data_IF_067689415670
#
_entry.id   IF_067689415670
#
_cell.length_a   1.000
_cell.length_b   1.000
_cell.length_c   1.000
_cell.angle_alpha   90.00
_cell.angle_beta   90.00
_cell.angle_gamma   90.00
#
_symmetry.space_group_name_H-M   'P 1'
#
loop_
_entity.id
_entity.type
_entity.pdbx_description
1 polymer ?
#
# COMPACT_ATOMS: atom_id res chain seq x y z
N UNK A 1 -15.67 22.90 -13.98
CA UNK A 1 -15.51 22.03 -12.56
C UNK A 1 -14.94 20.42 -12.79
N UNK A 2 -14.08 20.28 -12.30
CA UNK A 2 -13.33 18.88 -12.20
C UNK A 2 -14.32 18.50 -11.02
N UNK A 3 -15.18 16.98 -11.29
CA UNK A 3 -15.78 16.93 -10.31
C UNK A 3 -14.80 16.45 -8.92
N UNK A 4 -14.20 16.99 -7.87
CA UNK A 4 -13.56 16.41 -6.57
C UNK A 4 -14.78 15.30 -5.83
N UNK A 5 -15.01 14.02 -6.35
CA UNK A 5 -15.88 13.17 -5.98
C UNK A 5 -15.21 12.90 -4.56
N UNK A 6 -15.21 13.67 -3.39
CA UNK A 6 -15.18 12.63 -1.80
C UNK A 6 -15.60 11.62 -2.05
N UNK A 7 -14.69 10.28 -1.52
CA UNK A 7 -15.72 9.01 -1.04
C UNK A 7 -15.70 9.10 0.57
N UNK A 8 -17.16 8.87 0.53
CA UNK A 8 -17.30 8.34 2.23
C UNK A 8 -18.31 6.88 1.91
N UNK A 9 -17.68 5.79 3.21
CA UNK A 9 -18.18 5.02 2.62
C UNK A 9 -19.47 4.56 3.12
N UNK A 10 -20.20 3.56 2.36
CA UNK A 10 -21.59 3.81 2.28
C UNK A 10 -22.47 2.92 3.85
N UNK A 11 -22.50 3.93 5.06
CA UNK A 11 -23.43 3.39 6.02
C UNK A 11 -24.69 3.15 5.39
N UNK A 12 -25.38 2.31 5.95
CA UNK A 12 -26.91 1.72 5.77
C UNK A 12 -27.50 2.85 5.84
N UNK A 13 -28.96 2.80 5.05
CA UNK A 13 -30.02 3.71 5.33
C UNK A 13 -30.34 3.23 6.33
N UNK A 14 -30.98 4.24 7.16
CA UNK A 14 -32.32 4.48 8.20
C UNK A 14 -33.08 5.70 7.78
N UNK A 15 -34.03 4.89 7.33
CA UNK A 15 -35.14 5.98 6.83
C UNK A 15 -36.24 6.30 7.88
N UNK A 16 -35.66 7.71 8.10
CA UNK A 16 -36.70 8.20 9.28
C UNK A 16 -36.69 9.92 8.27
N UNK A 17 -37.98 10.46 7.83
CA UNK A 17 -39.00 11.36 7.96
C UNK A 17 -38.65 12.68 7.74
N UNK A 18 -38.89 13.37 6.18
CA UNK A 18 -39.51 14.27 5.90
C UNK A 18 -39.36 15.44 6.53
N UNK A 19 -38.54 16.29 5.84
CA UNK A 19 -39.26 18.14 5.75
C UNK A 19 -37.85 18.45 4.38
N UNK A 20 -38.11 19.13 3.47
CA UNK A 20 -38.87 19.43 2.92
C UNK A 20 -38.26 20.85 2.53
N UNK A 21 -37.74 21.21 1.54
CA UNK A 21 -37.72 22.69 0.53
C UNK A 21 -36.76 22.46 -0.50
N UNK A 22 -36.90 23.61 -1.58
CA UNK A 22 -37.61 23.23 -3.34
C UNK A 22 -36.57 23.10 -4.20
N UNK A 23 -36.82 22.46 -4.93
CA UNK A 23 -35.88 22.54 -6.29
C UNK A 23 -35.83 23.81 -6.75
N UNK A 24 -35.30 24.48 -6.93
CA UNK A 24 -34.50 25.66 -8.18
C UNK A 24 -34.08 24.76 -9.43
N UNK A 25 -34.12 24.56 -10.20
CA UNK A 25 -34.14 23.54 -11.37
C UNK A 25 -33.30 25.08 -12.31
N UNK A 26 -32.64 24.74 -12.99
CA UNK A 26 -31.68 25.25 -14.34
C UNK A 26 -31.16 26.56 -14.39
N UNK A 27 -29.97 27.07 -14.44
CA UNK A 27 -29.41 27.93 -15.53
C UNK A 27 -28.39 27.80 -16.10
N UNK A 28 -28.04 27.08 -17.18
CA UNK A 28 -26.95 27.44 -17.75
C UNK A 28 -25.64 28.38 -17.80
N UNK A 29 -24.75 28.39 -17.94
CA UNK A 29 -23.63 29.28 -17.72
C UNK A 29 -22.69 28.52 -17.96
N UNK A 30 -22.45 28.31 -19.73
CA UNK A 30 -21.03 27.86 -20.01
C UNK A 30 -20.07 29.01 -19.75
N UNK A 31 -19.09 29.01 -18.73
CA UNK A 31 -18.31 29.34 -18.67
C UNK A 31 -16.79 28.71 -18.93
N UNK A 32 -16.30 28.71 -19.77
CA UNK A 32 -15.04 28.40 -20.70
C UNK A 32 -13.84 29.02 -19.82
N UNK A 33 -13.51 28.09 -18.74
CA UNK A 33 -12.39 28.06 -18.01
C UNK A 33 -10.89 28.30 -18.82
N UNK A 34 -10.19 29.46 -19.01
CA UNK A 34 -9.28 29.85 -19.15
C UNK A 34 -8.08 28.62 -18.44
N UNK A 35 -7.62 27.43 -18.69
CA UNK A 35 -6.17 27.52 -18.79
C UNK A 35 -4.80 28.30 -19.16
N UNK A 36 -4.31 28.80 -18.17
CA UNK A 36 -3.16 29.31 -18.66
C UNK A 36 -2.09 28.49 -18.59
N UNK A 37 -1.79 28.18 -20.44
CA UNK A 37 -0.38 27.38 -20.55
C UNK A 37 0.50 28.49 -20.53
N UNK A 38 1.93 28.95 -20.54
CA UNK A 38 2.98 28.94 -20.16
C UNK A 38 4.14 28.20 -20.66
N UNK A 39 4.27 28.19 -21.82
CA UNK A 39 5.35 27.52 -22.49
C UNK A 39 6.88 28.27 -22.91
N UNK A 40 7.69 27.52 -22.48
CA UNK A 40 9.23 28.12 -22.23
C UNK A 40 9.89 26.91 -23.26
N UNK A 41 10.84 27.46 -24.56
CA UNK A 41 11.70 26.80 -25.30
C UNK A 41 12.87 27.18 -24.72
N UNK A 42 13.66 26.38 -24.56
CA UNK A 42 15.03 26.17 -24.03
C UNK A 42 16.05 25.45 -24.93
N UNK A 43 17.41 26.20 -25.34
CA UNK A 43 18.16 25.93 -26.24
C UNK A 43 19.07 24.19 -25.42
N UNK A 44 18.92 23.01 -26.06
CA UNK A 44 19.46 22.03 -25.64
C UNK A 44 21.45 21.97 -25.44
N UNK A 45 21.89 21.41 -25.13
CA UNK A 45 23.76 21.29 -24.99
C UNK A 45 23.86 20.33 -25.10
N UNK A 46 24.59 19.91 -26.68
CA UNK A 46 25.17 18.59 -26.58
C UNK A 46 26.34 18.31 -25.74
N UNK A 47 26.50 17.11 -25.21
CA UNK A 47 27.54 16.54 -24.62
C UNK A 47 28.37 16.19 -25.27
N UNK A 48 30.18 16.72 -25.01
CA UNK A 48 30.93 15.74 -26.12
C UNK A 48 31.09 14.74 -25.66
N UNK A 49 31.38 13.51 -26.96
CA UNK A 49 31.52 12.34 -26.89
C UNK A 49 32.59 11.75 -26.55
N UNK A 50 33.14 11.79 -25.32
CA UNK A 50 34.07 10.90 -24.67
C UNK A 50 33.83 9.71 -24.14
N UNK A 51 34.29 8.47 -24.52
CA UNK A 51 34.33 7.05 -24.16
C UNK A 51 34.64 7.01 -22.26
N UNK A 52 33.77 6.94 -21.40
CA UNK A 52 34.12 6.69 -19.99
C UNK A 52 34.36 5.23 -19.73
N UNK A 53 35.46 5.04 -18.71
CA UNK A 53 35.14 3.82 -18.52
C UNK A 53 34.22 2.71 -17.71
N UNK A 54 34.22 1.59 -18.45
CA UNK A 54 33.35 0.73 -18.53
C UNK A 54 33.41 0.22 -16.29
N UNK A 55 33.00 1.09 -15.36
CA UNK A 55 32.77 0.74 -14.55
C UNK A 55 31.94 -0.33 -14.36
N UNK A 56 32.13 -1.69 -13.44
CA UNK A 56 31.76 -2.96 -13.45
C UNK A 56 30.19 -2.45 -12.53
N UNK A 57 29.16 -3.13 -13.43
CA UNK A 57 28.13 -2.64 -13.60
C UNK A 57 26.63 -3.58 -12.61
N UNK A 58 27.30 -4.06 -11.26
CA UNK A 58 27.09 -4.48 -10.42
C UNK A 58 27.74 -3.96 -9.12
N UNK A 59 28.78 -3.11 -8.86
CA UNK A 59 28.57 -2.05 -7.63
C UNK A 59 27.27 -1.38 -6.99
N UNK A 60 27.10 -1.47 -5.93
CA UNK A 60 25.80 -1.29 -5.26
C UNK A 60 25.85 0.69 -5.82
N UNK A 61 24.95 0.99 -6.19
CA UNK A 61 24.56 2.73 -6.84
C UNK A 61 23.90 3.03 -5.89
N UNK A 62 23.85 4.56 -5.29
CA UNK A 62 22.74 5.54 -4.59
C UNK A 62 22.03 5.81 -5.73
N UNK A 63 20.67 5.73 -5.72
CA UNK A 63 19.81 5.92 -6.91
C UNK A 63 18.52 7.35 -6.08
N UNK A 64 18.94 7.42 -4.68
CA UNK A 64 18.05 8.43 -4.94
C UNK A 64 18.30 8.85 -2.81
N UNK A 65 18.12 9.67 -3.02
CA UNK A 65 19.11 10.27 -1.29
C UNK A 65 17.65 11.74 -0.82
N UNK A 66 17.30 11.75 0.02
CA UNK A 66 16.68 13.24 0.69
C UNK A 66 17.22 13.08 2.33
N UNK A 67 17.45 14.24 2.66
CA UNK A 67 17.96 14.50 3.89
C UNK A 67 16.38 14.81 4.75
N UNK A 68 16.36 14.65 5.96
CA UNK A 68 15.51 14.69 6.94
C UNK A 68 14.94 16.08 7.40
N UNK A 69 14.32 16.52 7.39
CA UNK A 69 13.58 18.19 7.52
C UNK A 69 14.15 18.62 8.61
N UNK A 70 13.91 17.87 9.56
CA UNK A 70 13.99 17.84 11.19
C UNK A 70 15.38 17.59 12.16
N UNK A 71 15.91 16.20 11.29
CA UNK A 71 16.55 15.95 12.20
C UNK A 71 18.11 15.53 11.41
N UNK A 72 19.53 15.33 12.07
CA UNK A 72 20.46 15.10 11.72
C UNK A 72 20.72 13.70 10.87
N UNK A 73 19.76 13.44 10.05
CA UNK A 73 19.43 12.08 8.99
C UNK A 73 19.37 12.25 8.02
N UNK A 74 19.92 11.57 6.87
CA UNK A 74 19.17 11.01 5.74
C UNK A 74 19.62 10.04 5.39
N UNK A 75 18.25 9.62 4.60
CA UNK A 75 17.74 8.56 3.71
C UNK A 75 18.43 8.03 2.60
N UNK A 76 19.01 6.91 1.79
CA UNK A 76 19.23 6.81 1.08
C UNK A 76 18.52 5.28 0.32
N UNK A 77 18.46 5.74 -0.87
CA UNK A 77 17.94 4.44 -1.66
C UNK A 77 19.38 3.67 -2.28
N UNK A 78 19.44 2.64 -2.43
CA UNK A 78 20.78 1.90 -2.51
C UNK A 78 20.51 0.64 -3.45
N UNK A 79 20.77 0.75 -4.63
CA UNK A 79 20.95 -0.70 -5.78
C UNK A 79 22.05 -1.43 -5.33
N UNK A 80 21.82 -2.47 -4.53
CA UNK A 80 22.52 -3.75 -4.70
C UNK A 80 22.81 -4.77 -5.50
N UNK A 81 21.75 -5.23 -6.07
CA UNK A 81 21.27 -5.96 -6.76
C UNK A 81 19.98 -5.62 -8.04
N UNK A 82 20.25 -6.61 -9.18
CA UNK A 82 18.85 -6.23 -10.31
C UNK A 82 18.06 -5.71 -9.85
N UNK A 83 17.44 -6.66 -8.78
CA UNK A 83 15.91 -6.93 -8.45
C UNK A 83 15.05 -6.05 -6.75
N UNK A 84 16.52 -5.86 -6.12
CA UNK A 84 16.33 -5.44 -4.80
C UNK A 84 17.05 -4.04 -4.52
N UNK A 85 16.06 -2.36 -4.15
CA UNK A 85 16.21 -1.88 -3.60
C UNK A 85 16.74 -1.73 -2.40
N UNK A 86 17.07 -1.13 -1.55
CA UNK A 86 17.60 -1.57 -0.05
C UNK A 86 17.68 -0.37 0.51
N UNK A 87 16.90 0.41 1.20
CA UNK A 87 16.64 1.33 2.31
C UNK A 87 17.61 1.79 2.96
N UNK A 88 18.36 2.76 2.93
CA UNK A 88 19.19 2.55 4.42
C UNK A 88 18.98 4.28 4.80
N UNK A 89 19.08 4.00 6.17
CA UNK A 89 19.06 5.35 6.85
C UNK A 89 20.76 5.95 7.74
N UNK A 90 20.86 7.30 7.49
CA UNK A 90 21.92 7.69 8.04
C UNK A 90 22.16 8.66 8.69
N UNK A 91 23.29 8.77 9.83
CA UNK A 91 23.42 9.78 10.39
C UNK A 91 24.85 10.86 9.95
N UNK A 92 24.15 12.21 9.98
CA UNK A 92 25.24 13.17 9.39
C UNK A 92 26.74 12.57 9.85
N UNK A 93 27.07 12.06 10.94
CA UNK A 93 28.59 11.59 11.56
C UNK A 93 29.08 10.25 10.55
N UNK A 94 28.42 10.11 9.85
CA UNK A 94 28.09 8.83 8.89
C UNK A 94 28.32 7.63 9.73
N UNK A 95 27.59 7.23 11.00
CA UNK A 95 27.02 6.00 11.24
C UNK A 95 25.98 5.77 10.67
N UNK A 96 25.43 4.15 10.38
CA UNK A 96 24.50 4.20 9.80
C UNK A 96 23.52 3.25 11.28
N UNK A 97 21.84 3.90 10.76
CA UNK A 97 21.07 3.86 11.82
C UNK A 97 20.47 2.63 11.32
N UNK A 98 20.24 2.01 10.36
CA UNK A 98 19.17 0.96 9.64
C UNK A 98 18.94 0.53 8.61
N UNK A 99 19.28 -0.90 7.88
CA UNK A 99 18.64 -0.95 6.80
C UNK A 99 17.19 -1.69 6.31
N UNK A 100 16.37 -1.10 5.53
CA UNK A 100 14.89 -2.38 5.07
C UNK A 100 15.35 -2.37 3.85
N UNK A 101 15.24 -3.96 3.69
CA UNK A 101 15.20 -4.15 2.55
C UNK A 101 13.37 -4.33 2.04
N UNK A 102 12.99 -3.74 1.10
CA UNK A 102 11.95 -3.11 0.42
C UNK A 102 11.06 -4.14 -0.35
N UNK A 103 11.15 -5.74 0.21
CA UNK A 103 10.23 -6.49 -0.02
C UNK A 103 8.62 -6.12 -0.50
N UNK A 104 8.36 -5.73 -1.62
CA UNK A 104 6.99 -5.82 -2.10
C UNK A 104 6.56 -7.53 -2.64
N UNK A 105 6.24 -7.67 -1.73
CA UNK A 105 5.03 -9.05 -2.27
C UNK A 105 3.92 -8.35 -2.93
N UNK A 106 3.66 -8.72 -4.43
CA UNK A 106 2.48 -8.54 -4.80
C UNK A 106 1.93 -9.95 -4.29
N UNK A 107 0.65 -10.46 -3.54
CA UNK A 107 -0.49 -11.42 -3.57
C UNK A 107 -0.02 -11.83 -4.75
N UNK A 108 0.73 -13.11 -5.22
CA UNK A 108 0.51 -13.81 -6.31
C UNK A 108 -0.94 -14.03 -6.67
N UNK A 109 -1.45 -13.84 -7.77
CA UNK A 109 -3.03 -13.88 -7.77
C UNK A 109 -2.97 -15.15 -8.48
N UNK A 110 -3.36 -16.17 -7.25
CA UNK A 110 -3.48 -17.55 -8.00
C UNK A 110 -3.85 -18.77 -8.89
N UNK A 111 -4.54 -17.65 -9.70
CA UNK A 111 -5.44 -18.40 -11.09
C UNK A 111 -5.01 -17.63 -12.59
N UNK A 112 -4.41 -16.32 -12.60
CA UNK A 112 -3.73 -15.55 -14.08
C UNK A 112 -2.46 -15.80 -14.69
N UNK A 113 -2.24 -16.68 -14.51
CA UNK A 113 -0.79 -17.13 -15.36
C UNK A 113 -1.41 -16.80 -16.85
N UNK A 114 -1.57 -16.03 -17.43
CA UNK A 114 -1.78 -16.17 -18.80
C UNK A 114 -1.03 -14.55 -19.09
N UNK A 115 0.11 -15.23 -19.73
CA UNK A 115 0.91 -15.35 -21.43
C UNK A 115 1.71 -16.14 -20.98
N UNK A 116 1.95 -17.65 -21.06
CA UNK A 116 3.38 -18.44 -21.34
C UNK A 116 3.70 -17.80 -22.80
N UNK A 117 4.68 -16.61 -22.97
CA UNK A 117 5.34 -16.08 -24.20
C UNK A 117 5.91 -14.57 -23.82
N UNK A 118 7.19 -14.91 -23.28
CA UNK A 118 8.26 -14.13 -23.59
C UNK A 118 8.35 -12.70 -22.90
N UNK A 119 9.28 -12.46 -21.61
CA UNK A 119 9.69 -11.13 -21.24
C UNK A 119 9.05 -11.56 -20.17
N UNK A 120 10.30 -10.86 -19.09
CA UNK A 120 10.55 -10.70 -17.56
C UNK A 120 9.47 -9.85 -17.78
N UNK A 121 8.39 -9.53 -17.17
CA UNK A 121 7.76 -8.48 -17.04
C UNK A 121 6.30 -8.99 -15.36
N UNK A 122 7.55 -9.58 -14.91
CA UNK A 122 7.11 -9.52 -12.98
C UNK A 122 7.75 -7.75 -12.93
N UNK A 123 7.25 -6.92 -13.53
CA UNK A 123 8.13 -5.44 -13.29
C UNK A 123 8.75 -5.42 -11.75
N UNK A 124 10.18 -5.06 -11.81
CA UNK A 124 11.01 -4.83 -11.15
C UNK A 124 10.56 -4.38 -9.95
N UNK A 125 10.28 -3.76 -8.37
CA UNK A 125 9.68 -3.44 -7.60
C UNK A 125 10.75 -2.32 -7.50
N UNK A 126 11.36 -1.50 -8.25
CA UNK A 126 12.19 -0.06 -7.96
C UNK A 126 11.41 0.72 -7.10
N UNK A 127 12.25 1.33 -6.26
CA UNK A 127 11.70 2.46 -5.47
C UNK A 127 12.21 3.49 -6.36
N UNK A 128 11.45 4.50 -6.68
CA UNK A 128 11.20 5.89 -7.83
C UNK A 128 11.08 6.63 -7.29
N UNK A 129 10.87 7.10 -5.80
CA UNK A 129 10.45 7.97 -5.02
C UNK A 129 10.21 7.88 -3.81
N UNK A 130 10.76 8.73 -3.17
CA UNK A 130 10.95 9.13 -1.37
C UNK A 130 10.98 10.20 -1.15
N UNK A 131 10.18 10.66 -0.01
CA UNK A 131 9.88 12.11 0.52
C UNK A 131 9.88 11.57 2.21
N UNK A 132 10.31 12.74 3.12
CA UNK A 132 10.19 12.58 4.55
C UNK A 132 8.85 13.28 4.85
N UNK A 133 8.22 13.05 6.07
CA UNK A 133 7.00 13.48 6.69
C UNK A 133 7.76 14.67 7.46
N UNK A 134 7.21 16.05 7.44
CA UNK A 134 7.56 17.12 7.36
C UNK A 134 8.67 17.44 9.57
N UNK A 135 8.13 16.33 10.10
CA UNK A 135 8.47 16.16 11.63
C UNK A 135 9.62 15.70 11.76
N UNK A 136 9.91 14.99 10.36
CA UNK A 136 11.31 13.94 10.42
C UNK A 136 11.28 12.49 11.31
N UNK A 137 9.70 12.08 10.99
CA UNK A 137 9.92 10.94 12.75
C UNK A 137 9.01 10.09 11.32
N UNK A 138 8.73 9.79 10.09
CA UNK A 138 8.22 8.70 9.04
C UNK A 138 8.79 9.00 7.60
N UNK A 139 8.82 8.05 6.78
CA UNK A 139 9.71 8.37 5.50
C UNK A 139 8.57 7.56 4.66
N UNK A 140 8.03 7.68 3.50
CA UNK A 140 7.10 7.78 2.23
C UNK A 140 8.32 6.97 1.37
N UNK A 141 7.79 6.08 0.99
CA UNK A 141 8.55 5.49 -0.12
C UNK A 141 7.33 4.99 -1.17
N UNK A 142 7.79 5.33 -2.43
CA UNK A 142 7.11 4.92 -3.53
C UNK A 142 8.37 4.06 -4.54
N UNK A 143 7.00 2.70 -4.87
CA UNK A 143 7.89 2.18 -6.40
C UNK A 143 7.41 2.24 -7.87
N UNK A 144 8.09 2.26 -8.77
CA UNK A 144 7.47 1.90 -9.95
C UNK A 144 6.22 0.91 -10.50
N UNK A 145 5.81 0.21 -8.96
CA UNK A 145 4.49 -0.93 -9.37
C UNK A 145 3.18 -0.06 -9.04
N UNK A 146 3.72 0.95 -8.45
CA UNK A 146 2.39 2.26 -8.10
C UNK A 146 2.20 1.75 -6.51
N UNK A 147 2.89 0.81 -5.96
CA UNK A 147 3.06 0.62 -4.63
C UNK A 147 3.70 2.09 -3.68
N UNK A 148 2.53 2.68 -2.61
CA UNK A 148 3.57 3.16 -1.07
C UNK A 148 3.82 2.76 -0.22
N UNK A 149 4.74 2.40 0.23
CA UNK A 149 4.90 2.23 2.36
C UNK A 149 5.48 3.57 2.78
N UNK A 150 5.18 3.30 4.27
CA UNK A 150 5.80 4.53 5.10
C UNK A 150 6.43 3.66 6.16
N UNK A 151 7.67 3.98 6.57
CA UNK A 151 8.68 3.09 7.02
C UNK A 151 8.55 4.70 8.55
N UNK A 152 8.63 4.27 9.48
CA UNK A 152 8.99 4.31 10.68
C UNK A 152 10.69 4.66 10.80
N UNK A 153 10.86 6.35 11.31
CA UNK A 153 12.33 6.76 10.86
C UNK A 153 13.32 5.74 11.65
N UNK A 154 12.84 6.16 13.02
CA UNK A 154 13.35 5.12 14.42
C UNK A 154 13.46 4.06 14.27
N UNK A 155 12.20 3.21 14.11
CA UNK A 155 12.44 1.50 14.37
C UNK A 155 13.03 0.59 12.97
N UNK A 156 12.94 1.79 11.86
CA UNK A 156 12.91 0.73 10.32
C UNK A 156 11.89 0.22 9.73
N UNK A 157 10.98 -0.44 11.01
CA UNK A 157 9.78 -0.67 10.56
C UNK A 157 8.53 -0.18 9.40
N UNK A 158 8.58 -0.88 8.72
CA UNK A 158 7.36 -0.44 7.72
C UNK A 158 5.65 -0.98 7.79
N UNK A 159 4.82 0.11 7.55
CA UNK A 159 3.64 -0.48 7.71
C UNK A 159 3.26 -0.88 6.60
N UNK A 160 2.09 -1.54 6.20
CA UNK A 160 1.97 -2.58 4.80
C UNK A 160 1.75 -1.38 3.95
N UNK A 161 1.70 -1.95 2.90
CA UNK A 161 1.97 -0.94 1.24
C UNK A 161 0.73 -0.47 0.82
N UNK A 162 0.49 0.57 0.73
CA UNK A 162 -0.58 1.26 -0.14
C UNK A 162 -0.87 0.73 -1.63
N UNK A 163 -1.74 0.09 -2.15
CA UNK A 163 -1.34 0.11 -3.30
C UNK A 163 -2.34 1.50 -4.35
N UNK A 164 -1.66 2.41 -5.01
CA UNK A 164 -2.50 3.23 -5.40
C UNK A 164 -3.27 3.01 -6.86
N UNK A 165 -3.18 1.37 -7.13
CA UNK A 165 -4.28 1.06 -8.40
C UNK A 165 -5.79 0.63 -7.56
N UNK A 166 -5.76 0.77 -5.93
CA UNK A 166 -6.84 0.76 -5.35
C UNK A 166 -7.50 2.02 -4.92
N UNK A 167 -7.01 3.25 -5.42
CA UNK A 167 -8.17 4.02 -5.15
C UNK A 167 -9.31 3.96 -6.22
N UNK A 168 -10.54 4.57 -5.64
CA UNK A 168 -12.15 4.42 -6.46
C UNK A 168 -11.88 5.56 -7.27
N UNK A 169 -11.61 5.01 -9.14
CA UNK A 169 -11.91 5.84 -9.99
C UNK A 169 -12.97 6.30 -10.24
N UNK A 170 -13.01 7.65 -9.68
CA UNK A 170 -14.36 8.78 -10.21
C UNK A 170 -15.05 8.27 -11.64
N UNK A 171 -14.10 8.34 -12.80
CA UNK A 171 -14.83 8.28 -13.90
C UNK A 171 -15.10 6.73 -14.09
N UNK A 172 -16.39 6.65 -13.66
CA UNK A 172 -17.38 5.51 -13.97
C UNK A 172 -17.82 4.95 -15.52
N UNK A 173 -17.50 5.92 -16.59
CA UNK A 173 -17.89 6.16 -17.46
C UNK A 173 -17.15 5.52 -18.79
N UNK A 174 -15.75 4.88 -18.69
CA UNK A 174 -15.84 3.85 -19.61
C UNK A 174 -15.40 2.45 -19.49
N UNK A 175 -16.66 2.07 -19.62
CA UNK A 175 -16.33 0.61 -19.37
C UNK A 175 -16.55 -0.19 -21.03
N UNK A 176 -15.42 0.39 -21.90
CA UNK A 176 -15.46 0.04 -22.82
C UNK A 176 -14.56 -1.17 -23.34
N UNK A 177 -14.78 -2.37 -23.57
CA UNK A 177 -14.20 -4.06 -23.92
C UNK A 177 -12.55 -3.34 -24.45
N UNK A 178 -11.81 -3.43 -24.13
CA UNK A 178 -10.01 -3.40 -24.75
C UNK A 178 -9.26 -2.99 -23.79
N UNK A 179 -9.63 -2.07 -22.47
CA UNK A 179 -8.35 -1.12 -21.76
C UNK A 179 -8.28 -1.85 -20.69
N UNK A 180 -7.38 -3.18 -20.93
CA UNK A 180 -7.03 -3.64 -19.42
C UNK A 180 -5.70 -2.97 -19.29
N UNK A 181 -4.77 -2.27 -19.90
CA UNK A 181 -3.78 -1.67 -19.90
C UNK A 181 -4.01 -0.63 -18.98
N UNK A 182 -4.78 0.18 -18.74
CA UNK A 182 -5.43 1.78 -17.98
C UNK A 182 -5.03 1.16 -16.26
N UNK A 183 -6.19 -0.26 -15.80
CA UNK A 183 -6.34 0.07 -14.57
C UNK A 183 -5.02 0.00 -13.73
N UNK A 184 -3.54 -0.60 -14.37
CA UNK A 184 -2.95 -0.41 -13.70
C UNK A 184 -1.67 1.01 -13.32
N UNK A 185 -1.80 1.41 -11.63
CA UNK A 185 -1.03 2.66 -11.47
C UNK A 185 0.07 3.15 -12.33
N UNK A 186 0.60 3.96 -12.88
CA UNK A 186 1.30 4.62 -13.34
C UNK A 186 2.59 4.57 -11.80
N UNK A 187 4.44 4.37 -12.68
CA UNK A 187 5.48 4.57 -12.23
C UNK A 187 4.99 5.88 -11.30
N UNK A 188 5.36 6.03 -9.68
CA UNK A 188 5.40 7.40 -9.00
C UNK A 188 6.36 7.49 -9.46
N UNK A 189 6.39 8.55 -9.97
CA UNK A 189 7.70 9.81 -9.99
C UNK A 189 8.40 10.70 -9.12
N UNK A 190 7.27 11.30 -8.44
CA UNK A 190 7.59 12.49 -7.54
C UNK A 190 6.50 11.84 -6.57
N UNK A 191 7.01 11.89 -4.98
CA UNK A 191 6.53 11.65 -3.72
C UNK A 191 6.88 12.93 -2.79
N UNK A 192 5.58 13.71 -2.44
CA UNK A 192 6.33 15.17 -1.59
C UNK A 192 4.64 15.43 -0.68
N UNK A 193 5.63 14.87 0.68
CA UNK A 193 4.67 14.96 1.98
C UNK A 193 4.72 16.88 2.62
N UNK A 194 3.09 16.98 2.56
CA UNK A 194 2.47 18.10 2.93
C UNK A 194 1.82 17.99 4.30
N UNK A 195 2.16 18.91 5.14
CA UNK A 195 1.43 19.27 6.80
C UNK A 195 0.81 20.70 6.54
N UNK A 196 -0.25 21.18 5.88
CA UNK A 196 -0.91 22.20 6.34
C UNK A 196 -0.67 22.83 7.53
N UNK A 197 -0.02 24.32 7.57
CA UNK A 197 0.11 25.24 8.72
C UNK A 197 -1.50 25.60 8.85
N UNK A 198 -2.14 25.36 9.96
CA UNK A 198 -3.43 25.34 10.59
C UNK A 198 -3.16 26.64 10.82
N UNK A 199 -4.13 27.48 10.37
CA UNK A 199 -4.50 29.00 10.64
C UNK A 199 -4.94 29.25 12.01
N UNK A 200 -4.21 29.88 13.04
CA UNK A 200 -4.32 29.86 14.37
C UNK A 200 -5.43 30.92 15.15
N UNK A 201 -6.68 30.42 14.00
CA UNK A 201 -8.06 31.38 14.61
C UNK A 201 -9.37 30.88 14.16
N UNK A 202 -9.42 29.25 13.88
CA UNK A 202 -10.44 28.57 14.03
C UNK A 202 -10.43 27.90 15.24
N UNK A 203 -11.44 27.92 16.07
CA UNK A 203 -11.55 27.02 17.08
C UNK A 203 -11.95 26.16 16.74
N UNK A 204 -10.66 24.69 16.50
CA UNK A 204 -10.73 23.63 16.39
C UNK A 204 -11.98 22.70 17.25
N UNK A 205 -12.62 21.93 16.69
CA UNK A 205 -13.85 21.36 17.33
C UNK A 205 -13.47 20.82 18.80
N UNK A 206 -13.04 21.24 19.77
CA UNK A 206 -12.83 20.52 20.56
C UNK A 206 -13.36 19.16 21.15
N UNK A 207 -12.76 17.98 21.45
CA UNK A 207 -13.10 16.70 21.75
C UNK A 207 -13.58 15.84 20.46
N UNK A 208 -12.76 15.75 19.07
CA UNK A 208 -13.28 14.82 18.27
C UNK A 208 -12.44 13.23 19.60
N UNK A 209 -13.31 12.81 20.29
CA UNK A 209 -13.37 11.33 20.79
C UNK A 209 -12.62 10.44 19.59
N UNK A 210 -11.67 10.35 19.86
CA UNK A 210 -11.07 9.34 19.26
C UNK A 210 -11.62 7.83 19.48
N UNK A 211 -11.86 7.40 19.06
CA UNK A 211 -12.61 5.81 18.79
C UNK A 211 -11.60 4.97 19.15
N UNK A 212 -10.39 5.48 17.95
CA UNK A 212 -9.04 4.60 18.27
C UNK A 212 -8.39 4.52 19.75
N UNK A 213 -8.61 5.54 20.70
CA UNK A 213 -7.88 5.38 21.68
C UNK A 213 -8.74 4.27 22.93
N UNK A 214 -9.79 4.17 22.38
CA UNK A 214 -10.44 3.52 23.34
C UNK A 214 -10.45 2.18 23.13
N UNK A 215 -10.75 1.81 21.46
CA UNK A 215 -10.63 0.40 20.60
C UNK A 215 -9.44 -0.50 21.07
N UNK A 216 -9.91 -1.67 21.65
CA UNK A 216 -8.51 -2.86 22.13
C UNK A 216 -7.45 -3.13 21.33
N UNK A 217 -6.61 -2.60 21.38
CA UNK A 217 -5.37 -3.02 20.27
C UNK A 217 -5.07 -4.73 19.89
N UNK A 218 -4.93 -4.91 18.75
CA UNK A 218 -5.45 -6.10 18.21
C UNK A 218 -4.36 -6.69 18.39
N UNK A 219 -3.90 -7.81 18.44
CA UNK A 219 -2.61 -8.32 18.55
C UNK A 219 -2.37 -9.96 17.66
N UNK A 220 -1.50 -9.41 16.40
CA UNK A 220 -0.94 -11.42 15.75
C UNK A 220 -0.23 -11.49 16.35
N UNK A 221 -0.32 -12.69 17.14
CA UNK A 221 0.62 -13.87 16.96
C UNK A 221 1.92 -13.82 15.90
N UNK A 222 3.21 -13.27 15.89
CA UNK A 222 4.62 -13.34 15.06
C UNK A 222 4.81 -14.24 14.03
N UNK A 223 4.06 -15.58 15.03
CA UNK A 223 4.31 -16.88 14.24
C UNK A 223 3.58 -17.15 13.19
N UNK A 224 2.60 -16.08 12.84
CA UNK A 224 1.24 -16.81 11.57
C UNK A 224 1.76 -15.49 10.77
N UNK A 225 3.04 -15.43 10.34
CA UNK A 225 3.99 -14.88 9.09
C UNK A 225 3.19 -14.73 7.59
N UNK A 226 2.06 -13.38 7.92
CA UNK A 226 2.44 -12.11 6.52
C UNK A 226 3.01 -11.03 7.37
N UNK A 227 3.50 -10.05 6.49
CA UNK A 227 3.71 -8.69 6.70
C UNK A 227 2.84 -8.20 7.55
N UNK A 228 2.16 -8.16 8.40
CA UNK A 228 1.05 -7.42 9.46
C UNK A 228 1.62 -6.33 9.79
N UNK A 229 1.18 -4.78 9.80
CA UNK A 229 1.92 -3.93 11.00
C UNK A 229 0.97 -4.32 12.61
N UNK A 230 0.54 -5.58 12.35
CA UNK A 230 0.27 -6.05 13.92
C UNK A 230 0.97 -6.86 14.43
N UNK A 231 1.93 -7.62 13.83
CA UNK A 231 2.80 -8.34 14.13
C UNK A 231 3.90 -8.14 15.30
N UNK A 232 3.90 -7.15 15.47
CA UNK A 232 5.12 -6.31 16.69
C UNK A 232 5.19 -7.13 17.88
N UNK A 233 6.03 -7.53 17.91
CA UNK A 233 6.16 -7.82 19.52
C UNK A 233 6.44 -7.03 20.51
N UNK A 234 5.64 -7.15 21.59
CA UNK A 234 5.36 -6.74 23.19
C UNK A 234 6.00 -5.32 22.96
N UNK A 235 6.24 -4.28 22.57
CA UNK A 235 5.66 -3.06 23.04
C UNK A 235 4.70 -2.23 22.63
N UNK A 236 3.59 -2.33 23.12
CA UNK A 236 2.18 -1.32 22.72
C UNK A 236 2.39 0.10 22.20
N UNK A 237 3.90 0.87 21.68
CA UNK A 237 4.13 1.59 21.54
C UNK A 237 4.61 2.12 20.36
N UNK A 238 5.30 1.13 19.67
CA UNK A 238 5.93 0.76 18.08
C UNK A 238 5.31 0.92 16.92
N UNK A 239 4.56 0.85 16.53
CA UNK A 239 3.44 0.63 15.31
C UNK A 239 2.10 1.10 15.37
N UNK A 240 1.03 1.25 16.57
CA UNK A 240 0.07 1.61 16.82
C UNK A 240 0.47 3.42 16.83
N UNK A 241 1.57 3.58 16.91
CA UNK A 241 1.87 5.59 16.92
C UNK A 241 2.85 5.59 16.20
N UNK A 242 3.72 5.14 14.70
CA UNK A 242 4.10 5.70 13.80
C UNK A 242 3.61 7.32 13.46
N UNK A 243 2.11 7.51 13.58
CA UNK A 243 1.36 8.13 13.07
C UNK A 243 1.06 9.40 14.11
N UNK A 244 1.26 8.86 15.29
CA UNK A 244 1.16 10.07 16.47
C UNK A 244 2.68 10.01 17.27
N UNK A 245 3.41 10.83 16.60
CA UNK A 245 4.48 11.61 17.09
C UNK A 245 4.59 13.01 17.92
N UNK A 246 4.57 12.80 19.47
CA UNK A 246 3.84 13.62 20.33
C UNK A 246 2.81 13.96 20.97
N UNK A 247 2.62 14.00 22.18
CA UNK A 247 1.53 13.90 22.86
C UNK A 247 0.93 16.02 22.64
N UNK A 248 1.34 16.48 21.71
CA UNK A 248 1.51 18.36 21.89
C UNK A 248 0.52 18.33 20.46
N UNK A 249 1.12 17.93 19.49
CA UNK A 249 0.19 18.16 18.09
C UNK A 249 -0.67 17.63 17.66
N UNK A 250 -2.21 17.43 18.33
CA UNK A 250 -3.56 17.12 18.09
C UNK A 250 -4.31 17.82 16.86
N UNK A 251 -3.72 18.04 15.95
CA UNK A 251 -5.03 18.41 14.82
C UNK A 251 -4.23 18.38 13.21
N UNK A 252 -3.18 18.48 12.97
CA UNK A 252 -2.72 18.95 11.59
C UNK A 252 -2.98 17.62 10.65
N UNK A 253 -3.47 18.02 9.97
CA UNK A 253 -3.84 16.89 9.05
C UNK A 253 -2.26 16.81 8.13
N UNK A 254 -1.99 15.30 7.78
CA UNK A 254 -0.72 14.91 6.96
C UNK A 254 -1.30 14.98 5.35
N UNK A 255 -0.75 15.45 4.46
CA UNK A 255 -1.27 14.75 3.12
C UNK A 255 0.33 13.92 2.52
N UNK A 256 0.28 13.03 1.70
CA UNK A 256 1.34 12.78 0.82
C UNK A 256 0.63 12.88 -0.35
N UNK A 257 1.25 13.45 -1.45
CA UNK A 257 1.07 13.15 -3.08
C UNK A 257 1.62 12.61 -3.50
N UNK A 258 1.45 11.82 -4.53
CA UNK A 258 2.24 10.95 -5.10
C UNK A 258 1.63 11.46 -6.40
N UNK A 259 2.59 11.84 -7.67
CA UNK A 259 2.19 12.00 -9.03
C UNK A 259 3.05 10.93 -9.80
N UNK A 260 2.61 10.02 -10.68
CA UNK A 260 2.80 9.09 -11.61
C UNK A 260 2.71 9.47 -12.80
N UNK A 261 3.98 8.87 -13.58
CA UNK A 261 3.93 9.13 -15.02
C UNK A 261 2.86 9.16 -15.74
N UNK A 262 1.92 8.86 -15.38
CA UNK A 262 0.86 9.07 -16.29
C UNK A 262 -0.05 10.05 -15.87
N UNK A 263 0.88 11.20 -15.11
CA UNK A 263 0.08 12.53 -14.98
C UNK A 263 -1.14 12.42 -13.62
N UNK A 264 -1.64 10.95 -12.79
CA UNK A 264 -2.00 10.94 -12.38
C UNK A 264 -1.68 11.71 -10.73
N UNK A 265 -2.07 12.12 -10.16
CA UNK A 265 -1.99 12.38 -8.63
C UNK A 265 -2.84 11.79 -7.84
N UNK A 266 -2.03 10.88 -6.92
CA UNK A 266 -2.73 10.30 -5.56
C UNK A 266 -2.58 10.98 -4.19
N UNK A 267 -3.93 11.76 -3.65
CA UNK A 267 -3.59 12.24 -2.47
C UNK A 267 -4.03 11.42 -1.39
N UNK A 268 -3.62 11.09 -0.31
CA UNK A 268 -3.01 9.98 0.81
C UNK A 268 -3.50 11.05 2.23
N UNK A 269 -4.41 11.21 3.02
CA UNK A 269 -4.05 10.69 4.64
C UNK A 269 -3.16 10.24 4.66
N UNK A 270 -2.14 10.79 5.99
CA UNK A 270 -1.55 9.83 6.67
C UNK A 270 0.03 9.37 6.08
N UNK A 271 -0.46 9.13 4.45
CA UNK A 271 0.26 8.01 3.84
C UNK A 271 -0.09 6.55 3.67
N UNK A 272 -1.29 6.56 4.67
CA UNK A 272 -2.18 5.20 4.16
C UNK A 272 -3.90 5.27 3.58
N UNK A 273 -4.31 5.99 3.91
CA UNK A 273 -5.63 6.54 3.41
C UNK A 273 -5.59 7.16 1.98
N UNK A 274 -6.22 6.72 1.48
CA UNK A 274 -6.88 7.18 0.14
C UNK A 274 -7.78 8.32 0.20
N UNK A 275 -7.46 9.38 -0.37
CA UNK A 275 -8.59 10.38 -0.38
C UNK A 275 -8.96 10.66 -1.64
N UNK A 276 -8.28 10.95 -2.70
CA UNK A 276 -8.74 11.75 -3.90
C UNK A 276 -7.36 10.86 -5.02
N UNK A 277 -7.90 11.03 -6.40
CA UNK A 277 -7.03 10.75 -7.42
C UNK A 277 -8.03 11.84 -8.18
N UNK A 278 -6.46 12.14 -8.95
CA UNK A 278 -6.67 13.93 -9.75
C UNK A 278 -5.64 13.61 -11.06
N UNK A 279 -6.26 13.35 -12.13
CA UNK A 279 -5.68 13.41 -13.38
C UNK A 279 -5.57 14.70 -13.83
N UNK A 280 -4.34 15.03 -14.43
CA UNK A 280 -3.91 16.66 -14.76
C UNK A 280 -4.57 16.85 -16.42
N UNK A 281 -4.70 15.50 -16.63
CA UNK A 281 -4.69 15.88 -18.17
C UNK A 281 -5.91 14.26 -18.70
N UNK A 282 -7.04 14.85 -18.64
CA UNK A 282 -8.10 13.44 -18.43
C UNK A 282 -8.61 13.23 -19.95
N UNK A 283 -8.55 14.23 -20.66
CA UNK A 283 -8.14 14.17 -22.52
C UNK A 283 -7.37 13.49 -22.76
N UNK A 284 -7.28 12.65 -23.03
CA UNK A 284 -5.91 11.32 -23.25
C UNK A 284 -5.06 11.90 -24.63
N UNK A 285 -5.48 12.81 -25.22
CA UNK A 285 -5.22 13.24 -26.32
C UNK A 285 -3.31 13.64 -26.71
N UNK A 286 -3.00 13.56 -25.46
CA UNK A 286 -1.29 13.86 -25.35
C UNK A 286 -0.18 12.13 -24.95
N UNK A 287 -0.09 11.85 -25.67
CA UNK A 287 1.03 10.87 -25.14
C UNK A 287 1.99 11.46 -25.03
N UNK A 288 2.03 11.99 -23.33
CA UNK A 288 3.60 12.61 -22.73
C UNK A 288 4.37 11.25 -22.53
N UNK A 289 4.86 10.83 -22.95
CA UNK A 289 6.32 10.12 -22.43
C UNK A 289 7.11 11.43 -21.55
N UNK A 290 7.00 11.13 -20.16
CA UNK A 290 8.02 12.11 -19.36
C UNK A 290 9.24 11.74 -19.55
N UNK A 291 10.50 12.32 -19.65
CA UNK A 291 11.30 12.18 -20.06
C UNK A 291 12.47 12.83 -18.62
N UNK A 292 11.62 13.73 -18.34
CA UNK A 292 12.77 14.34 -17.12
C UNK A 292 11.12 13.94 -15.83
N UNK A 293 11.87 13.85 -14.45
CA UNK A 293 10.94 13.82 -13.34
C UNK A 293 10.30 15.26 -12.83
N UNK A 294 8.81 15.17 -13.16
CA UNK A 294 7.49 15.95 -12.92
C UNK A 294 8.03 16.76 -11.71
N UNK A 295 8.36 18.25 -11.42
CA UNK A 295 8.00 18.99 -10.28
C UNK A 295 6.78 19.14 -9.84
N UNK A 296 6.86 19.01 -8.63
CA UNK A 296 5.31 18.96 -8.23
C UNK A 296 5.78 20.04 -6.69
N UNK A 297 4.83 20.93 -6.62
CA UNK A 297 4.79 21.93 -5.75
C UNK A 297 3.56 22.74 -4.66
N UNK A 298 3.28 22.27 -3.68
CA UNK A 298 1.98 22.85 -3.07
C UNK A 298 2.51 23.64 -2.23
N UNK A 299 2.07 24.85 -1.93
CA UNK A 299 2.03 25.99 -0.88
C UNK A 299 0.96 25.24 0.55
N UNK A 300 1.54 25.62 1.80
CA UNK A 300 1.61 25.28 3.02
C UNK A 300 -0.28 25.27 3.20
N UNK A 301 -0.89 26.51 2.40
CA UNK A 301 -2.40 26.58 2.68
C UNK A 301 -3.01 25.39 1.99
N UNK A 302 -2.41 25.00 1.13
CA UNK A 302 -3.19 23.83 0.16
C UNK A 302 -3.97 24.22 -1.00
N UNK A 303 -3.62 25.61 -1.26
CA UNK A 303 -4.54 26.37 -1.72
C UNK A 303 -5.00 25.73 -3.44
N UNK A 304 -3.22 25.64 -4.02
CA UNK A 304 -3.20 25.64 -5.03
C UNK A 304 -2.00 24.27 -4.81
N UNK A 305 -2.04 23.39 -6.27
CA UNK A 305 -1.17 22.78 -7.03
C UNK A 305 -0.47 22.74 -8.04
N UNK A 306 0.52 23.46 -7.91
CA UNK A 306 1.61 23.49 -9.19
C UNK A 306 2.91 22.25 -9.47
N UNK A 307 2.11 21.92 -11.11
CA UNK A 307 2.76 20.71 -11.66
C UNK A 307 3.59 21.22 -12.73
N UNK A 308 5.14 21.09 -12.65
CA UNK A 308 5.85 21.39 -13.94
C UNK A 308 6.18 19.90 -14.65
N UNK A 309 5.42 19.51 -15.93
CA UNK A 309 5.81 18.39 -16.62
C UNK A 309 6.92 18.84 -17.67
N UNK A 310 8.34 18.10 -17.95
CA UNK A 310 9.01 18.39 -19.64
C UNK A 310 8.18 17.37 -20.23
N UNK A 311 7.82 17.96 -21.79
CA UNK A 311 7.15 16.99 -23.06
C UNK A 311 8.18 16.49 -23.32
N UNK A 312 8.74 15.04 -24.33
CA UNK A 312 9.62 15.32 -24.74
C UNK A 312 9.19 15.44 -26.07
N UNK A 313 10.22 16.17 -27.16
CA UNK A 313 9.39 16.54 -28.56
C UNK A 313 9.11 15.04 -29.65
N UNK A 314 8.09 15.27 -30.35
CA UNK A 314 7.73 14.31 -31.12
C UNK A 314 9.34 14.25 -32.34
N UNK A 315 10.33 13.96 -31.94
CA UNK A 315 11.32 13.50 -32.78
C UNK A 315 11.69 14.75 -33.62
N UNK A 316 11.50 15.61 -33.23
CA UNK A 316 11.99 16.96 -34.25
C UNK A 316 11.81 18.42 -33.98
N UNK A 317 11.14 18.51 -32.50
CA UNK A 317 10.46 19.93 -32.09
C UNK A 317 11.26 19.74 -30.57
N UNK A 318 11.35 21.45 -30.63
CA UNK A 318 12.04 21.49 -28.89
C UNK A 318 11.57 20.66 -27.59
N UNK A 319 11.93 20.67 -26.79
CA UNK A 319 11.55 20.51 -25.44
C UNK A 319 10.25 21.16 -24.96
N UNK A 320 9.62 21.24 -24.79
CA UNK A 320 8.33 22.20 -24.13
C UNK A 320 8.05 22.01 -22.56
N UNK A 321 8.30 22.65 -21.39
CA UNK A 321 8.16 23.04 -20.13
C UNK A 321 6.19 22.87 -20.09
N UNK A 322 5.50 22.28 -19.27
CA UNK A 322 4.22 22.54 -18.61
C UNK A 322 4.00 22.82 -17.87
N UNK A 323 3.46 23.87 -17.34
CA UNK A 323 3.24 23.96 -15.89
C UNK A 323 1.63 24.31 -16.29
N UNK A 324 0.95 23.22 -15.04
CA UNK A 324 -0.26 23.32 -14.63
C UNK A 324 -0.20 23.69 -13.14
N UNK A 325 -1.39 24.59 -13.53
CA UNK A 325 -1.77 24.58 -11.93
C UNK A 325 -3.02 24.19 -11.52
N UNK A 326 -3.31 23.31 -10.37
CA UNK A 326 -4.48 23.01 -9.74
C UNK A 326 -5.31 23.67 -8.75
N UNK A 327 -6.40 24.05 -8.98
CA UNK A 327 -7.08 24.51 -7.95
C UNK A 327 -7.22 23.49 -6.53
N UNK A 328 -6.55 24.05 -5.66
CA UNK A 328 -7.15 22.81 -4.02
C UNK A 328 -7.95 23.38 -2.98
N UNK A 329 -8.30 25.07 -3.53
CA UNK A 329 -9.10 25.28 -2.75
C UNK A 329 -9.95 24.71 -1.57
N UNK A 330 -10.73 23.81 -1.97
CA UNK A 330 -11.67 22.79 -1.04
C UNK A 330 -11.50 22.11 -0.12
N UNK A 331 -9.91 21.43 -0.28
CA UNK A 331 -8.59 21.20 0.36
C UNK A 331 -8.67 22.23 1.62
N UNK A 332 -8.20 23.35 1.13
CA UNK A 332 -7.69 24.39 2.22
C UNK A 332 -9.30 24.93 3.03
N UNK A 333 -10.32 24.86 2.63
CA UNK A 333 -11.25 25.56 2.97
C UNK A 333 -12.16 24.29 4.06
N UNK A 334 -11.73 22.60 3.70
CA UNK A 334 -12.22 21.90 4.66
C UNK A 334 -10.62 20.86 4.84
N UNK A 335 -10.23 21.50 5.87
CA UNK A 335 -9.25 20.35 6.82
C UNK A 335 -10.09 20.05 7.75
N UNK A 336 -11.16 20.08 8.27
CA UNK A 336 -11.62 19.15 9.35
C UNK A 336 -12.50 18.49 8.65
N UNK A 337 -12.79 18.60 7.32
CA UNK A 337 -13.50 17.21 6.79
C UNK A 337 -12.28 16.34 6.37
N UNK A 338 -11.38 16.88 5.81
CA UNK A 338 -10.66 15.74 5.63
C UNK A 338 -9.52 15.42 7.11
N UNK A 339 -9.73 15.97 8.20
CA UNK A 339 -9.28 15.00 9.47
C UNK A 339 -10.30 13.85 10.14
N UNK A 340 -11.26 14.41 9.92
CA UNK A 340 -12.53 13.58 9.59
C UNK A 340 -12.69 12.35 9.07
N UNK A 341 -12.78 12.38 7.75
CA UNK A 341 -12.50 11.19 6.95
C UNK A 341 -10.91 10.56 7.34
N UNK A 342 -10.11 11.41 7.72
CA UNK A 342 -8.53 10.36 7.33
C UNK A 342 -9.06 9.95 9.14
N UNK A 343 -9.59 10.46 9.88
CA UNK A 343 -9.70 9.47 11.41
C UNK A 343 -10.42 8.21 11.00
N UNK A 344 -11.85 8.18 10.03
CA UNK A 344 -12.15 7.15 9.64
C UNK A 344 -10.97 5.85 8.89
N UNK A 345 -9.82 6.32 8.39
CA UNK A 345 -8.79 5.12 8.29
C UNK A 345 -8.46 4.33 9.25
N UNK A 346 -9.42 4.41 10.69
CA UNK A 346 -8.97 3.84 11.77
C UNK A 346 -9.93 2.37 11.38
N UNK A 347 -11.04 2.55 10.32
CA UNK A 347 -11.84 1.42 10.15
C UNK A 347 -11.65 1.14 9.05
N UNK A 348 -10.45 1.56 8.08
CA UNK A 348 -9.73 0.64 6.79
C UNK A 348 -8.95 -0.24 8.01
N UNK A 349 -8.02 0.41 8.46
CA UNK A 349 -6.87 -0.74 9.36
C UNK A 349 -7.71 -1.58 10.28
N UNK A 350 -8.82 -1.29 10.44
CA UNK A 350 -9.33 -2.59 11.23
C UNK A 350 -9.81 -3.41 10.58
N UNK A 351 -10.45 -3.25 9.55
CA UNK A 351 -10.89 -4.14 8.10
C UNK A 351 -9.74 -5.15 7.61
N UNK A 352 -8.16 -4.56 7.61
CA UNK A 352 -7.27 -5.32 6.83
C UNK A 352 -7.04 -6.15 8.25
N UNK A 353 -7.02 -6.19 9.16
CA UNK A 353 -6.42 -6.42 10.71
C UNK A 353 -7.41 -7.58 11.06
N UNK A 354 -8.88 -7.51 10.24
CA UNK A 354 -9.80 -8.50 10.26
C UNK A 354 -9.73 -9.49 9.18
N UNK A 355 -9.04 -8.75 7.83
CA UNK A 355 -8.70 -9.65 6.63
C UNK A 355 -7.39 -10.65 7.65
N UNK A 356 -6.62 -9.74 7.67
CA UNK A 356 -5.22 -10.31 8.27
C UNK A 356 -5.21 -11.83 9.49
N UNK A 357 -6.37 -11.26 10.48
CA UNK A 357 -7.15 -12.70 11.15
C UNK A 357 -7.66 -13.36 10.46
N UNK A 358 -8.33 -13.34 9.55
CA UNK A 358 -8.86 -14.04 8.89
C UNK A 358 -8.26 -15.72 8.49
N UNK A 359 -7.33 -14.77 7.45
CA UNK A 359 -6.22 -15.42 6.74
C UNK A 359 -5.25 -15.95 7.80
N UNK A 360 -4.66 -15.71 8.84
CA UNK A 360 -4.09 -16.16 9.58
C UNK A 360 -4.67 -17.93 10.37
N UNK A 361 -5.81 -17.17 10.41
CA UNK A 361 -6.53 -18.33 11.21
C UNK A 361 -6.86 -19.37 9.91
N UNK A 362 -7.40 -18.82 9.22
CA UNK A 362 -7.03 -20.29 7.60
C UNK A 362 -5.81 -20.87 7.52
N UNK A 363 -4.87 -20.38 7.58
CA UNK A 363 -3.41 -20.76 7.45
C UNK A 363 -3.37 -21.39 8.33
N UNK A 364 -3.65 -21.44 9.63
CA UNK A 364 -3.56 -22.07 11.28
C UNK A 364 -3.82 -23.68 10.42
N UNK A 365 -5.06 -23.25 10.03
CA UNK A 365 -6.73 -24.32 10.16
C UNK A 365 -5.86 -25.44 8.74
N UNK A 366 -5.66 -24.82 7.72
CA UNK A 366 -5.29 -25.59 6.81
C UNK A 366 -3.94 -26.24 7.64
N UNK A 367 -2.81 -25.57 7.38
CA UNK A 367 -1.13 -26.06 7.88
C UNK A 367 -1.60 -27.09 8.59
N UNK A 368 -2.43 -26.65 10.09
CA UNK A 368 -1.64 -27.86 11.33
C UNK A 368 -3.18 -28.48 11.04
N UNK A 369 -4.42 -28.61 10.84
CA UNK A 369 -5.34 -29.61 10.89
C UNK A 369 -5.59 -30.24 9.98
N UNK A 370 -5.43 -29.45 8.59
CA UNK A 370 -5.67 -30.19 6.92
C UNK A 370 -4.02 -31.32 7.07
N UNK A 371 -3.22 -30.83 7.46
CA UNK A 371 -2.10 -31.60 7.29
C UNK A 371 -2.29 -33.04 8.20
N UNK A 372 -2.71 -32.55 9.23
CA UNK A 372 -3.02 -33.14 10.76
C UNK A 372 -3.70 -34.45 9.77
N UNK A 373 -5.12 -34.10 9.56
CA UNK A 373 -5.49 -34.96 9.01
C UNK A 373 -5.21 -36.26 8.04
N UNK A 374 -4.18 -35.19 6.87
CA UNK A 374 -4.12 -36.20 5.29
C UNK A 374 -3.10 -36.68 5.66
N UNK A 375 -2.07 -36.71 6.88
CA UNK A 375 -1.15 -37.31 7.22
C UNK A 375 -2.14 -39.25 8.03
N UNK A 376 -2.85 -38.76 8.99
CA UNK A 376 -3.66 -40.35 9.14
C UNK A 376 -4.50 -40.74 8.30
N UNK A 377 -4.65 -40.18 7.41
CA UNK A 377 -5.85 -40.88 6.22
C UNK A 377 -4.67 -41.48 5.37
N UNK A 378 -3.83 -40.95 4.71
CA UNK A 378 -3.14 -41.47 3.91
C UNK A 378 -1.52 -43.01 4.33
N UNK A 379 -1.85 -42.62 6.36
CA UNK A 379 -0.63 -43.60 6.93
C UNK A 379 -2.41 -45.07 6.98
N UNK A 380 -3.31 -44.27 7.12
CA UNK A 380 -4.58 -45.59 6.86
C UNK A 380 -4.59 -46.29 6.00
N UNK A 381 -5.03 -45.26 4.74
CA UNK A 381 -4.83 -45.88 3.18
C UNK A 381 -3.87 -46.42 3.14
N UNK A 382 -2.66 -46.30 3.06
CA UNK A 382 -1.30 -47.07 2.72
C UNK A 382 -1.48 -48.62 3.95
N UNK A 383 -1.89 -48.51 5.01
CA UNK A 383 -1.95 -49.81 5.88
C UNK A 383 -3.12 -50.78 5.51
N UNK A 384 -4.59 -50.29 5.14
CA UNK A 384 -5.25 -50.61 4.52
C UNK A 384 -5.13 -51.67 2.85
N UNK A 385 -4.39 -50.82 2.11
CA UNK A 385 -3.99 -51.58 1.01
C UNK A 385 -3.16 -52.74 0.72
N UNK A 386 -2.09 -52.16 2.42
CA UNK A 386 -1.11 -53.75 2.75
C UNK A 386 -1.98 -55.12 3.25
N UNK A 387 -2.98 -54.70 3.30
CA UNK A 387 -3.70 -56.09 4.19
C UNK A 387 -5.10 -56.40 2.71
N UNK A 388 -5.03 -55.48 1.53
CA UNK A 388 -6.35 -55.64 0.88
C UNK A 388 -7.32 -55.27 1.47
N UNK A 389 -7.73 -54.78 2.47
CA UNK A 389 -8.98 -54.12 2.76
C UNK A 389 -9.55 -53.57 1.87
N UNK A 390 -11.10 -53.82 1.54
CA UNK A 390 -11.73 -52.39 0.43
C UNK A 390 -12.64 -51.54 1.37
N UNK A 391 -11.70 -51.52 2.57
CA UNK A 391 -12.75 -50.62 3.70
C UNK A 391 -11.92 -48.97 3.22
N UNK A 392 -12.57 -47.93 3.92
CA UNK A 392 -12.21 -46.78 3.75
C UNK A 392 -11.48 -46.04 5.28
N UNK A 393 -10.74 -45.35 5.42
CA UNK A 393 -10.62 -44.62 6.77
C UNK A 393 -11.87 -44.32 7.48
N UNK A 394 -12.83 -43.67 7.44
CA UNK A 394 -14.04 -43.37 8.12
C UNK A 394 -14.52 -44.37 8.40
N UNK A 395 -14.95 -45.58 7.84
CA UNK A 395 -15.48 -46.82 8.11
C UNK A 395 -15.05 -47.79 9.17
N UNK A 396 -13.56 -47.93 8.74
CA UNK A 396 -13.09 -48.55 10.11
C UNK A 396 -12.66 -48.08 11.30
N UNK A 397 -13.00 -46.37 11.48
CA UNK A 397 -13.11 -45.82 12.81
C UNK A 397 -14.09 -45.80 13.32
N UNK A 398 -15.48 -45.93 12.23
CA UNK A 398 -16.72 -46.31 12.94
C UNK A 398 -16.44 -47.50 13.40
N UNK A 399 -16.47 -48.57 13.01
CA UNK A 399 -16.23 -50.17 13.20
C UNK A 399 -15.52 -50.14 14.35
N UNK A 400 -14.27 -49.38 14.28
CA UNK A 400 -13.35 -49.47 15.62
C UNK A 400 -14.48 -48.73 17.28
N UNK A 401 -15.28 -47.55 16.87
CA UNK A 401 -16.04 -46.68 17.50
C UNK A 401 -17.48 -48.12 18.28
N UNK A 402 -17.57 -48.47 16.95
CA UNK A 402 -18.88 -49.58 17.21
C UNK A 402 -18.75 -50.83 17.79
N UNK A 403 -17.87 -51.33 17.77
CA UNK A 403 -17.38 -52.77 18.17
C UNK A 403 -15.92 -52.76 19.61
N UNK A 404 -15.22 -51.72 19.35
CA UNK A 404 -14.36 -51.47 20.39
C UNK A 404 -12.92 -52.27 19.65
N UNK A 405 -13.33 -53.21 18.54
CA UNK A 405 -11.99 -53.63 17.86
C UNK A 405 -11.28 -52.89 16.80
N UNK A 406 -9.96 -52.80 17.03
CA UNK A 406 -9.88 -51.91 15.66
C UNK A 406 -9.11 -53.75 14.61
N UNK A 407 -9.65 -53.26 13.40
CA UNK A 407 -9.06 -54.18 12.41
C UNK A 407 -7.54 -53.98 12.42
N UNK A 408 -7.12 -55.47 11.95
CA UNK A 408 -5.49 -55.41 11.34
C UNK A 408 -4.68 -54.18 11.42
N UNK A 409 -4.67 -53.49 9.89
CA UNK A 409 -4.41 -52.50 9.32
C UNK A 409 -4.51 -51.13 10.18
N UNK A 410 -5.91 -51.24 10.99
CA UNK A 410 -5.80 -49.97 12.01
C UNK A 410 -5.28 -50.11 13.20
N UNK A 411 -4.86 -51.29 13.65
CA UNK A 411 -4.21 -52.17 14.63
C UNK A 411 -2.94 -51.60 14.32
N UNK A 412 -2.24 -51.88 13.06
CA UNK A 412 -0.93 -51.51 12.36
C UNK A 412 -0.39 -49.90 12.45
N UNK A 413 -1.43 -49.36 12.22
CA UNK A 413 -1.10 -47.68 12.09
C UNK A 413 -1.56 -47.16 13.52
N UNK A 414 -2.22 -47.73 14.63
CA UNK A 414 -1.81 -47.16 15.79
C UNK A 414 -0.78 -47.62 16.43
N UNK A 415 0.01 -48.87 16.48
CA UNK A 415 1.17 -48.96 16.69
C UNK A 415 1.93 -48.66 16.42
N UNK A 416 1.99 -48.35 15.20
CA UNK A 416 3.48 -47.65 14.70
C UNK A 416 3.51 -45.90 14.70
N UNK A 417 2.45 -45.73 13.93
CA UNK A 417 1.99 -44.20 14.32
C UNK A 417 1.37 -43.46 15.40
N UNK A 418 0.97 -44.22 16.55
CA UNK A 418 -0.09 -43.50 17.55
C UNK A 418 0.70 -44.30 18.72
N UNK A 419 1.67 -44.06 18.93
CA UNK A 419 2.29 -44.90 20.31
C UNK A 419 2.10 -42.95 20.89
N UNK A 420 2.18 -43.64 22.66
CA UNK A 420 1.73 -42.45 23.59
C UNK A 420 2.74 -41.31 23.19
N UNK A 421 4.08 -41.55 22.48
CA UNK A 421 4.85 -40.11 22.50
C UNK A 421 3.76 -39.58 20.99
N UNK A 422 3.34 -40.14 20.11
CA UNK A 422 3.08 -39.62 18.72
C UNK A 422 1.74 -38.96 19.05
N UNK A 423 1.01 -39.54 19.97
CA UNK A 423 -0.72 -39.18 20.18
C UNK A 423 -0.38 -38.13 20.89
N UNK A 424 0.96 -37.91 22.19
CA UNK A 424 0.65 -36.73 22.96
C UNK A 424 1.65 -35.90 21.91
N UNK A 425 2.01 -35.88 21.20
CA UNK A 425 2.79 -35.01 19.99
C UNK A 425 1.76 -34.15 19.07
N UNK A 426 0.51 -35.63 18.32
CA UNK A 426 -0.08 -34.94 17.93
C UNK A 426 -1.60 -33.97 18.56
N UNK A 427 -1.79 -34.57 20.02
CA UNK A 427 -2.49 -33.71 20.75
C UNK A 427 -1.88 -32.58 21.01
N UNK A 428 -0.65 -32.05 20.57
CA UNK A 428 0.28 -31.03 21.27
C UNK A 428 -0.42 -30.05 20.01
N UNK A 429 -0.10 -30.51 18.56
CA UNK A 429 -0.05 -30.23 17.67
C UNK A 429 -1.63 -29.59 17.09
N UNK A 430 -2.54 -30.00 17.42
CA UNK A 430 -3.65 -29.71 17.48
C UNK A 430 -4.54 -29.03 17.99
N UNK A 431 -4.18 -29.48 19.68
CA UNK A 431 -4.24 -28.43 20.53
C UNK A 431 -3.83 -27.06 20.70
N UNK A 432 -2.53 -26.75 20.43
CA UNK A 432 -1.88 -25.49 20.29
C UNK A 432 -1.98 -24.81 19.00
#
# INVERSE_FOLDING_TARGET
MPELLLYAPSTQEYVAGSRGFPLVTDKAIGETYAQAQVTIELPVPHPPLGNAPEFSQNAPRVTLGRWCPTRDLLALVVRNTLDNDEVQLWRLNGTQVWTANIHYTFPKNDGASLVAGGGDICGRHQVTALCWRPDGHVLALATSSGQMCVINAETGASAEPLNLASFPCADKRVPSAGTADLQQPGTVVTLEWYQPTSSTDRTAPVGGWSLLQHMPRPHIPSNLKRASSFSSLGTPSSLSDPFRTSAEAPAAVNLVMALTNRLTIYLCAYGQFPLAQLSIFPDRTIPVALDASPVVSCPPDLSHLAVGTTNLPSKDSSSSITLAVIDLGWLAEHPGHIQFLASQAAAHQLGQFMRDLVEATHYVYTTHLQSAHALWSEYLESALASHASASTPPAELVTLLATGRPSPAMLQVLESTFKASGLRKWAKTVGN
#
